data_IF_616904555237
#
_entry.id   IF_616904555237
#
_cell.length_a   1.000
_cell.length_b   1.000
_cell.length_c   1.000
_cell.angle_alpha   90.00
_cell.angle_beta   90.00
_cell.angle_gamma   90.00
#
_symmetry.space_group_name_H-M   'P 1'
#
loop_
_entity.id
_entity.type
_entity.pdbx_description
1 polymer ?
#
# COMPACT_ATOMS: atom_id res chain seq x y z
N UNK A 1 -10.88 -5.77 -8.12
CA UNK A 1 -10.91 -6.64 -7.73
C UNK A 1 -10.05 -7.68 -7.80
N UNK A 2 -9.90 -8.53 -7.22
CA UNK A 2 -8.85 -9.73 -7.38
C UNK A 2 -9.12 -10.22 -8.91
N UNK A 3 -8.20 -10.72 -9.64
CA UNK A 3 -8.73 -10.65 -11.45
C UNK A 3 -8.71 -9.44 -12.39
N UNK A 4 -8.33 -8.40 -11.91
CA UNK A 4 -8.52 -7.52 -12.74
C UNK A 4 -7.58 -6.35 -12.76
N UNK A 5 -7.03 -6.63 -14.02
CA UNK A 5 -6.14 -5.55 -14.11
C UNK A 5 -6.35 -4.13 -13.93
N UNK A 6 -4.83 -3.49 -13.14
CA UNK A 6 -5.12 -2.17 -12.12
C UNK A 6 -4.47 -1.31 -13.15
N UNK A 7 -5.02 0.14 -12.81
CA UNK A 7 -4.47 0.89 -13.24
C UNK A 7 -3.61 2.01 -12.63
N UNK A 8 -2.63 2.16 -13.36
CA UNK A 8 -1.51 3.30 -13.23
C UNK A 8 -2.10 4.32 -12.23
N UNK A 9 -0.79 5.32 -12.09
CA UNK A 9 -1.18 6.78 -11.17
C UNK A 9 -0.12 7.20 -11.86
N UNK A 10 -0.22 8.78 -11.50
CA UNK A 10 0.44 9.42 -11.51
C UNK A 10 0.75 10.42 -9.79
N UNK A 11 1.24 9.87 -9.03
CA UNK A 11 0.82 10.81 -7.59
C UNK A 11 2.89 11.04 -6.80
N UNK A 12 2.34 12.13 -6.55
CA UNK A 12 3.06 13.16 -5.90
C UNK A 12 4.13 12.18 -4.46
N UNK A 13 5.18 11.91 -4.35
CA UNK A 13 5.73 11.69 -3.12
C UNK A 13 6.45 12.76 -2.23
N UNK A 14 6.64 12.30 -1.50
CA UNK A 14 6.88 13.47 -0.33
C UNK A 14 8.14 14.15 -0.46
N UNK A 15 9.31 13.61 -1.53
CA UNK A 15 10.94 14.25 -2.12
C UNK A 15 10.09 15.25 -2.90
N UNK A 16 8.75 15.64 -3.75
CA UNK A 16 8.15 16.33 -4.40
C UNK A 16 8.31 15.46 -5.66
N UNK A 17 8.54 14.51 -6.10
CA UNK A 17 8.61 13.83 -7.34
C UNK A 17 7.49 12.85 -7.71
N UNK A 18 7.09 13.12 -9.07
CA UNK A 18 5.94 12.37 -9.23
C UNK A 18 6.60 10.95 -9.85
N UNK A 19 5.60 9.84 -9.13
CA UNK A 19 5.72 8.26 -8.98
C UNK A 19 5.16 7.69 -9.65
N UNK A 20 5.27 7.16 -10.48
CA UNK A 20 3.86 5.98 -11.52
C UNK A 20 4.51 4.62 -11.61
N UNK A 21 3.73 3.90 -11.30
CA UNK A 21 4.41 2.12 -11.79
C UNK A 21 5.04 2.09 -12.64
N UNK A 22 4.68 2.52 -13.61
CA UNK A 22 5.12 2.23 -15.26
C UNK A 22 6.69 3.21 -15.49
N UNK A 23 7.13 3.82 -14.66
CA UNK A 23 8.33 4.07 -14.23
C UNK A 23 9.47 3.10 -13.38
N UNK A 24 8.92 2.44 -12.81
CA UNK A 24 9.83 1.34 -12.36
C UNK A 24 9.89 -0.08 -13.44
N UNK A 25 10.83 0.04 -14.37
CA UNK A 25 10.90 -1.25 -15.49
C UNK A 25 11.26 -2.39 -14.45
N UNK A 26 11.85 -2.43 -14.03
CA UNK A 26 12.34 -3.84 -13.32
C UNK A 26 11.76 -4.34 -12.67
N UNK A 27 10.29 -3.65 -12.18
CA UNK A 27 9.44 -4.20 -11.12
C UNK A 27 8.81 -5.69 -11.40
N UNK A 28 8.95 -6.51 -10.81
CA UNK A 28 7.70 -7.88 -11.20
C UNK A 28 6.50 -7.53 -10.79
N UNK A 29 6.22 -6.81 -10.12
CA UNK A 29 4.87 -6.74 -9.40
C UNK A 29 4.76 -5.10 -8.46
N UNK A 30 4.18 -5.25 -7.46
CA UNK A 30 4.36 -3.87 -6.46
C UNK A 30 3.29 -4.41 -5.22
N UNK A 31 3.53 -3.82 -3.70
CA UNK A 31 2.55 -3.89 -3.12
C UNK A 31 2.25 -2.24 -2.94
N UNK A 32 0.95 -2.26 -3.15
CA UNK A 32 0.03 -1.09 -2.76
C UNK A 32 -0.28 -1.18 -1.21
N UNK A 33 0.31 0.25 -0.49
CA UNK A 33 -0.72 0.10 1.04
C UNK A 33 -1.65 0.80 0.72
N UNK A 34 -2.50 1.41 0.74
CA UNK A 34 -3.29 2.85 1.04
C UNK A 34 -3.15 2.75 2.81
N UNK A 35 -2.74 3.88 3.15
CA UNK A 35 -2.22 4.32 4.94
C UNK A 35 -2.27 5.75 5.29
N UNK A 36 -2.18 6.39 5.90
CA UNK A 36 -2.02 7.39 6.19
C UNK A 36 -1.47 7.33 8.12
N UNK A 37 -0.88 8.69 8.56
CA UNK A 37 -0.51 9.36 9.55
C UNK A 37 -1.33 8.74 11.10
N UNK A 38 -2.55 9.28 10.98
CA UNK A 38 -3.15 8.99 11.97
C UNK A 38 -4.21 8.15 12.76
N UNK A 39 -4.18 7.02 11.68
CA UNK A 39 -5.44 5.98 12.11
C UNK A 39 -4.23 5.55 12.89
N UNK A 40 -4.77 4.81 14.03
CA UNK A 40 -3.96 3.63 15.13
C UNK A 40 -3.52 2.63 14.12
N UNK A 41 -4.39 1.79 13.57
CA UNK A 41 -4.61 0.89 12.37
C UNK A 41 -3.11 1.25 11.67
N UNK A 42 -2.86 1.68 10.86
CA UNK A 42 -1.95 2.41 10.35
C UNK A 42 -0.46 2.43 11.11
N UNK A 43 -0.58 2.92 12.13
CA UNK A 43 0.64 3.51 13.04
C UNK A 43 1.17 1.66 13.61
N UNK A 44 0.36 0.96 13.49
CA UNK A 44 0.40 0.02 14.14
C UNK A 44 1.18 -1.11 13.36
N UNK A 45 1.31 -0.67 12.01
CA UNK A 45 1.80 -1.49 10.56
C UNK A 45 2.98 -0.60 10.42
N UNK A 46 3.33 0.50 10.95
CA UNK A 46 4.89 1.03 9.89
C UNK A 46 5.54 0.30 9.79
N UNK A 47 6.26 -0.14 10.90
CA UNK A 47 7.09 -1.22 11.10
C UNK A 47 6.95 -2.10 10.17
N UNK A 48 6.01 -2.94 10.59
CA UNK A 48 5.56 -4.22 9.02
C UNK A 48 6.19 -3.79 7.42
N UNK A 49 5.29 -2.36 7.53
CA UNK A 49 5.56 -1.94 5.97
C UNK A 49 6.97 -1.83 5.79
N UNK A 50 7.98 -0.73 6.51
CA UNK A 50 9.14 -1.00 6.69
C UNK A 50 9.86 -2.53 6.23
N UNK A 51 9.44 -2.99 7.13
CA UNK A 51 10.09 -4.83 6.77
C UNK A 51 9.74 -5.33 5.67
N UNK A 52 8.38 -4.83 5.07
CA UNK A 52 8.28 -5.45 3.84
C UNK A 52 9.06 -4.74 2.40
N UNK A 53 9.48 -3.73 2.46
CA UNK A 53 10.48 -2.98 1.83
C UNK A 53 11.27 -3.50 1.61
N UNK A 54 11.95 -3.82 2.99
CA UNK A 54 13.49 -3.97 2.90
C UNK A 54 13.34 -5.84 2.27
N UNK A 55 12.74 -6.56 2.65
CA UNK A 55 12.29 -8.15 2.49
C UNK A 55 11.89 -7.75 0.76
N UNK A 56 11.38 -7.25 0.17
CA UNK A 56 10.84 -7.49 -1.14
C UNK A 56 11.41 -6.41 -2.20
N UNK A 57 11.70 -5.72 -1.96
CA UNK A 57 11.94 -4.61 -2.68
C UNK A 57 13.27 -5.44 -3.96
N UNK A 58 14.12 -5.82 -3.34
CA UNK A 58 15.36 -5.97 -4.24
C UNK A 58 14.74 -7.64 -5.05
N UNK A 59 13.73 -7.96 -4.49
CA UNK A 59 12.96 -9.30 -5.00
C UNK A 59 12.36 -8.73 -6.28
N UNK A 60 11.99 -7.60 -6.78
CA UNK A 60 11.26 -6.76 -7.62
C UNK A 60 9.98 -6.53 -7.25
N UNK A 61 9.08 -6.86 -6.04
CA UNK A 61 7.91 -6.35 -5.48
C UNK A 61 8.21 -5.06 -4.58
N UNK A 62 8.32 -3.61 -5.12
CA UNK A 62 8.67 -2.58 -4.01
C UNK A 62 7.56 -2.44 -3.40
N UNK A 63 7.33 -1.63 -2.56
CA UNK A 63 6.18 -0.93 -1.30
C UNK A 63 6.08 0.23 -1.94
N UNK A 64 4.61 0.96 -2.48
CA UNK A 64 4.55 2.08 -2.62
C UNK A 64 3.43 2.17 -1.49
N UNK A 65 3.35 2.96 -0.75
CA UNK A 65 2.25 3.62 0.15
C UNK A 65 1.97 4.70 -0.45
N UNK A 66 0.45 4.93 -0.06
CA UNK A 66 -0.25 5.97 -0.31
C UNK A 66 -1.77 6.83 0.33
N UNK A 67 -1.33 7.93 0.82
CA UNK A 67 -2.29 8.26 1.48
C UNK A 67 -3.36 8.91 0.97
N UNK A 68 -4.73 8.20 1.20
CA UNK A 68 -5.69 8.62 0.78
C UNK A 68 -6.99 10.04 0.80
N UNK A 69 -6.15 10.27 2.30
CA UNK A 69 -7.24 11.01 3.02
C UNK A 69 -7.03 12.25 2.48
N UNK A 70 -7.90 12.96 2.97
CA UNK A 70 -8.03 14.91 2.71
C UNK A 70 -7.49 15.52 3.72
N UNK A 71 -6.25 16.18 3.40
CA UNK A 71 -6.02 16.29 4.36
C UNK A 71 -6.81 18.17 5.34
N UNK A 72 -7.65 18.20 4.08
CA UNK A 72 -8.34 19.99 5.04
C UNK A 72 -9.18 18.77 6.49
N UNK A 73 -9.75 17.56 5.97
CA UNK A 73 -10.64 16.73 6.47
C UNK A 73 -10.04 16.39 7.54
N UNK A 74 -8.80 15.71 7.52
CA UNK A 74 -7.86 15.34 8.18
C UNK A 74 -6.31 15.69 8.54
N UNK A 75 -6.24 16.90 9.43
CA UNK A 75 -4.98 17.86 9.32
C UNK A 75 -3.73 17.23 9.35
N UNK A 76 -3.56 16.08 9.91
CA UNK A 76 -2.65 15.25 10.43
C UNK A 76 -1.89 14.54 9.14
N UNK A 77 -3.12 14.36 8.48
CA UNK A 77 -3.19 13.70 6.95
C UNK A 77 -2.37 14.34 5.87
N UNK A 78 -2.24 15.79 6.05
CA UNK A 78 -1.70 16.60 5.06
C UNK A 78 -0.15 15.99 4.45
N UNK A 79 0.10 16.81 3.08
CA UNK A 79 0.95 16.34 2.92
C UNK A 79 2.06 16.87 3.92
N UNK A 80 2.36 18.07 4.39
CA UNK A 80 3.96 18.33 5.13
C UNK A 80 3.58 17.14 6.08
N UNK A 81 2.34 16.71 6.73
CA UNK A 81 2.26 15.90 7.64
C UNK A 81 3.14 14.43 7.22
N UNK A 82 2.80 14.36 6.03
CA UNK A 82 3.54 12.95 5.35
C UNK A 82 4.87 12.98 5.46
N UNK A 83 5.49 13.81 5.33
CA UNK A 83 7.15 14.11 5.75
C UNK A 83 7.44 14.14 6.57
N UNK A 84 6.64 14.79 7.55
CA UNK A 84 7.15 14.50 8.89
C UNK A 84 7.16 12.99 9.13
N UNK A 85 5.98 12.77 9.27
CA UNK A 85 5.97 11.22 9.68
C UNK A 85 6.77 10.19 8.99
N UNK A 86 7.45 10.39 7.87
CA UNK A 86 8.43 9.77 7.16
C UNK A 86 9.85 10.12 7.97
N UNK A 87 9.59 10.65 7.87
CA UNK A 87 11.03 11.38 8.89
C UNK A 87 11.20 10.49 10.07
N UNK A 88 10.03 10.83 10.82
CA UNK A 88 10.04 10.80 12.36
C UNK A 88 9.84 8.94 12.64
N UNK A 89 9.82 7.80 11.49
CA UNK A 89 9.78 6.44 11.88
C UNK A 89 10.55 6.35 10.71
N UNK A 90 11.12 6.72 10.27
CA UNK A 90 12.28 6.14 8.90
C UNK A 90 11.80 5.35 7.71
N UNK A 91 10.55 5.97 7.27
CA UNK A 91 9.94 5.06 6.50
C UNK A 91 10.59 4.86 4.82
N UNK A 92 11.07 4.02 4.71
CA UNK A 92 11.96 3.19 3.07
C UNK A 92 11.54 3.10 1.97
N UNK A 93 10.28 3.52 1.75
CA UNK A 93 9.35 3.42 1.11
C UNK A 93 8.76 4.79 0.15
N UNK A 94 8.30 4.80 -0.84
CA UNK A 94 7.73 6.17 -1.62
C UNK A 94 6.01 6.60 -0.91
N UNK A 95 6.15 7.35 -0.63
CA UNK A 95 5.06 8.01 0.38
C UNK A 95 4.41 8.68 -0.38
N UNK A 96 2.91 8.31 -1.40
CA UNK A 96 2.87 9.33 -2.19
C UNK A 96 1.02 10.14 -1.74
N UNK A 97 1.00 11.06 -1.90
CA UNK A 97 -0.51 11.63 -1.56
C UNK A 97 -1.54 11.83 -2.79
N UNK A 98 -2.65 10.79 -2.85
CA UNK A 98 -3.42 11.14 -3.74
C UNK A 98 -4.39 12.31 -3.62
N UNK A 99 -4.29 13.56 -3.92
CA UNK A 99 -4.52 14.85 -3.40
C UNK A 99 -6.47 14.60 -4.04
N UNK A 100 -6.25 14.42 -5.49
CA UNK A 100 -7.57 13.87 -5.91
C UNK A 100 -8.88 13.13 -5.47
N UNK A 101 -8.07 12.05 -4.82
CA UNK A 101 -8.91 11.05 -4.13
C UNK A 101 -8.85 10.35 -5.62
N UNK A 102 -8.39 9.83 -6.81
CA UNK A 102 -9.26 9.05 -8.33
C UNK A 102 -8.66 7.88 -8.02
N UNK A 103 -6.94 7.96 -7.63
CA UNK A 103 -6.32 6.75 -7.75
C UNK A 103 -7.24 5.52 -6.29
N UNK A 104 -7.70 6.01 -5.40
CA UNK A 104 -8.00 5.52 -4.46
C UNK A 104 -9.42 5.02 -4.85
N UNK A 105 -10.08 5.73 -5.20
CA UNK A 105 -11.71 5.52 -5.76
C UNK A 105 -11.15 4.25 -7.31
N UNK A 106 -10.65 4.29 -7.92
CA UNK A 106 -10.09 3.36 -8.82
C UNK A 106 -9.98 2.03 -8.51
N UNK A 107 -8.87 2.34 -7.39
CA UNK A 107 -8.69 0.73 -6.31
C UNK A 107 -10.45 0.39 -5.91
N UNK A 108 -10.40 1.12 -5.19
CA UNK A 108 -12.25 0.58 -4.42
C UNK A 108 -11.80 0.22 -3.07
N UNK A 109 -10.26 1.32 -2.72
CA UNK A 109 -9.76 1.45 -1.09
C UNK A 109 -10.88 1.81 -0.17
N UNK A 110 -10.98 1.29 0.86
CA UNK A 110 -12.17 1.66 1.77
C UNK A 110 -11.54 1.51 3.39
N UNK A 111 -10.68 1.64 3.39
CA UNK A 111 -9.65 1.52 4.56
C UNK A 111 -8.13 1.55 4.73
N UNK A 112 -7.78 2.22 5.84
CA UNK A 112 -5.94 2.57 6.25
C UNK A 112 -5.50 1.62 7.35
N UNK A 113 -4.79 0.38 7.65
CA UNK A 113 -4.18 0.26 5.82
C UNK A 113 -4.91 -0.83 4.64
N UNK A 114 -4.89 -0.87 3.66
CA UNK A 114 -5.39 -1.39 2.89
C UNK A 114 -4.43 -1.79 1.33
N UNK A 115 -3.96 -3.26 1.52
CA UNK A 115 -3.05 -3.95 1.10
C UNK A 115 -3.91 -4.29 -0.85
N UNK A 116 -3.22 -3.85 -1.82
CA UNK A 116 -3.23 -4.53 -3.17
C UNK A 116 -1.78 -5.10 -3.62
N UNK A 117 -1.50 -6.30 -3.92
CA UNK A 117 -0.66 -7.18 -4.10
C UNK A 117 -0.58 -7.08 -5.71
N UNK A 118 -0.05 -6.75 -6.92
CA UNK A 118 -0.26 -6.87 -8.26
C UNK A 118 1.03 -7.44 -8.80
N UNK A 119 0.78 -8.23 -9.66
CA UNK A 119 1.52 -9.01 -10.70
C UNK A 119 2.10 -8.39 -11.95
N UNK A 120 3.09 -8.12 -12.15
CA UNK A 120 3.00 -7.57 -13.86
C UNK A 120 2.98 -8.77 -14.65
N UNK A 121 1.97 -9.02 -15.79
CA UNK A 121 1.92 -9.58 -16.73
C UNK A 121 2.24 -8.72 -17.95
N UNK A 122 3.10 -9.17 -18.45
CA UNK A 122 3.50 -8.21 -20.40
C UNK A 122 3.50 -6.93 -19.95
N UNK A 123 3.18 -6.01 -20.07
CA UNK A 123 2.98 -4.62 -20.01
C UNK A 123 1.49 -3.93 -18.71
N UNK A 124 1.08 -4.81 -18.22
CA UNK A 124 -0.26 -4.61 -17.51
C UNK A 124 -0.29 -5.56 -16.03
N UNK A 125 -0.42 -5.05 -14.90
CA UNK A 125 -0.87 -5.31 -13.52
C UNK A 125 -2.25 -5.98 -12.68
N UNK A 126 -1.77 -7.11 -12.61
CA UNK A 126 -3.22 -8.26 -12.05
C UNK A 126 -2.92 -7.70 -10.37
N UNK A 127 -4.02 -7.65 -10.40
CA UNK A 127 -4.57 -8.06 -8.79
C UNK A 127 -4.72 -9.29 -8.45
N UNK A 128 -3.62 -9.72 -7.39
CA UNK A 128 -3.44 -10.84 -6.81
C UNK A 128 -3.62 -11.16 -5.81
N UNK A 129 -4.12 -9.90 -4.89
CA UNK A 129 -4.63 -10.33 -3.20
C UNK A 129 -4.93 -8.75 -3.08
N UNK A 130 -5.99 -9.03 -2.32
CA UNK A 130 -6.48 -7.50 -1.60
C UNK A 130 -7.09 -7.86 0.03
N UNK A 131 -6.54 -6.78 0.72
CA UNK A 131 -6.88 -7.23 2.23
C UNK A 131 -5.92 -6.51 3.46
N UNK A 132 -5.62 -7.03 4.22
CA UNK A 132 -5.01 -6.96 5.35
C UNK A 132 -3.21 -7.12 4.84
N UNK A 133 -2.57 -6.61 6.13
CA UNK A 133 -0.86 -7.09 5.75
C UNK A 133 -0.81 -8.74 6.31
N UNK A 134 -1.69 -8.77 7.77
CA UNK A 134 -1.73 -10.01 8.08
C UNK A 134 -3.20 -9.97 9.21
N UNK A 135 -3.07 -11.41 10.45
CA UNK A 135 -4.05 -11.52 10.89
C UNK A 135 -3.65 -10.78 12.76
N UNK A 136 -3.01 -10.10 12.52
CA UNK A 136 -2.26 -9.53 14.09
C UNK A 136 -2.11 -8.17 13.99
N UNK A 137 -3.25 -6.92 14.62
CA UNK A 137 -2.26 -5.70 13.80
C UNK A 137 -2.04 -5.24 15.44
N UNK A 138 -2.16 -5.82 16.59
CA UNK A 138 -1.53 -5.12 17.86
C UNK A 138 0.09 -5.77 18.24
N UNK A 139 0.26 -7.32 17.45
CA UNK A 139 1.41 -7.62 17.58
C UNK A 139 1.66 -8.54 16.42
N UNK A 140 3.44 -8.01 15.64
CA UNK A 140 3.60 -8.29 15.13
C UNK A 140 3.92 -10.23 15.14
N UNK A 141 4.78 -10.42 16.37
CA UNK A 141 5.40 -11.19 16.64
C UNK A 141 3.95 -12.79 16.39
N UNK A 142 3.07 -12.40 17.08
CA UNK A 142 1.42 -12.63 17.14
C UNK A 142 1.15 -13.23 16.16
N UNK A 143 1.22 -12.85 15.17
CA UNK A 143 0.52 -12.61 12.90
C UNK A 143 1.01 -14.41 12.93
N UNK A 144 0.17 -15.36 13.13
CA UNK A 144 -0.04 -16.27 12.84
C UNK A 144 -0.06 -16.39 11.03
N UNK A 145 -0.41 -15.99 10.41
CA UNK A 145 -0.97 -15.50 8.67
C UNK A 145 -0.52 -14.22 8.40
N UNK A 146 0.50 -14.05 7.64
CA UNK A 146 1.34 -12.73 6.79
C UNK A 146 0.59 -12.89 5.36
N UNK A 147 -0.39 -12.41 5.35
CA UNK A 147 -1.22 -12.46 3.87
C UNK A 147 -0.22 -12.15 2.50
N UNK A 148 0.53 -10.89 2.95
CA UNK A 148 0.85 -10.41 1.51
C UNK A 148 2.22 -10.97 1.95
N UNK A 149 2.97 -11.39 2.98
CA UNK A 149 4.34 -12.43 3.03
C UNK A 149 4.27 -13.45 2.00
N UNK A 150 2.75 -14.19 2.22
CA UNK A 150 2.45 -15.45 1.61
C UNK A 150 2.36 -15.47 0.13
N UNK A 151 1.28 -14.28 -0.05
CA UNK A 151 1.00 -13.78 -1.43
C UNK A 151 1.86 -13.58 -2.24
N UNK A 152 3.08 -12.67 -1.83
CA UNK A 152 4.13 -12.58 -2.89
C UNK A 152 5.10 -13.19 -2.74
N UNK A 153 5.61 -14.27 -1.56
CA UNK A 153 6.41 -15.94 -1.79
C UNK A 153 5.86 -16.48 -2.56
N UNK A 154 4.34 -16.85 -2.87
CA UNK A 154 3.51 -17.87 -3.77
C UNK A 154 4.35 -17.12 -5.44
N UNK A 155 3.93 -15.65 -5.76
CA UNK A 155 4.20 -15.38 -6.79
C UNK A 155 5.60 -15.15 -7.08
N UNK A 156 6.51 -15.10 -6.52
CA UNK A 156 8.16 -15.37 -6.64
C UNK A 156 8.33 -16.61 -6.80
N UNK A 157 7.58 -17.72 -6.79
CA UNK A 157 7.99 -18.95 -6.60
C UNK A 157 7.01 -19.58 -8.34
N UNK A 158 6.37 -18.78 -9.04
CA UNK A 158 5.51 -18.92 -9.94
C UNK A 158 4.12 -19.66 -9.59
N UNK A 159 3.93 -19.74 -8.35
CA UNK A 159 2.40 -20.31 -7.79
C UNK A 159 1.45 -19.40 -7.52
N UNK A 160 0.26 -19.62 -7.49
CA UNK A 160 -1.17 -19.24 -7.47
C UNK A 160 -1.12 -18.77 -5.83
N UNK A 161 -1.56 -17.50 -5.62
CA UNK A 161 -1.90 -16.81 -4.60
C UNK A 161 -3.03 -17.82 -3.92
N UNK A 162 -2.76 -18.11 -2.64
CA UNK A 162 -3.57 -19.21 -2.52
C UNK A 162 -4.74 -18.46 -1.36
N UNK A 163 -4.97 -17.67 -0.25
CA UNK A 163 -5.70 -16.53 0.19
C UNK A 163 -5.13 -14.98 -0.66
N UNK A 164 -6.51 -14.78 -1.71
CA UNK A 164 -6.70 -13.80 -2.61
C UNK A 164 -7.54 -12.70 -1.96
N UNK A 165 -8.47 -12.67 -0.52
CA UNK A 165 -8.88 -11.84 -0.33
C UNK A 165 -9.16 -11.85 1.05
N UNK A 166 -8.83 -11.02 1.68
CA UNK A 166 -9.08 -10.52 3.26
C UNK A 166 -9.63 -9.63 3.64
N UNK A 167 -10.31 -9.28 4.67
CA UNK A 167 -11.27 -8.32 4.96
C UNK A 167 -10.02 -7.36 5.52
N UNK A 168 -9.94 -5.86 5.24
CA UNK A 168 -9.21 -5.03 5.62
C UNK A 168 -9.37 -4.37 6.92
N UNK A 169 -8.67 -4.44 8.12
CA UNK A 169 -9.27 -3.54 9.48
C UNK A 169 -8.13 -2.54 9.69
N UNK A 170 -9.03 -1.68 9.40
CA UNK A 170 -8.82 -0.06 9.85
C UNK A 170 -9.47 1.28 10.02
N UNK A 171 -9.45 2.20 9.71
CA UNK A 171 -10.06 3.47 9.69
C UNK A 171 -10.44 3.96 8.22
N UNK A 172 -12.08 4.28 8.51
CA UNK A 172 -12.50 4.90 6.90
C UNK A 172 -11.70 5.87 6.61
N UNK A 173 -12.01 5.84 4.96
CA UNK A 173 -11.30 6.87 4.52
C UNK A 173 -11.62 8.22 4.41
N UNK A 174 -11.10 9.26 4.78
CA UNK A 174 -11.89 10.52 4.78
C UNK A 174 -11.67 11.48 3.28
N UNK A 175 -12.95 11.55 2.87
CA UNK A 175 -13.22 11.58 1.89
C UNK A 175 -13.33 13.42 1.56
N UNK A 176 -13.05 13.79 0.65
CA UNK A 176 -13.44 15.20 0.55
C UNK A 176 -15.14 15.27 0.18
N UNK A 177 -15.51 16.83 1.12
CA UNK A 177 -16.76 16.90 0.70
C UNK A 177 -17.27 17.62 -0.51
N UNK A 178 -18.48 16.75 -1.09
CA UNK A 178 -18.60 17.46 -2.02
C UNK A 178 -19.53 18.47 -2.41
#
# INVERSE_FOLDING_TARGET
EVGEYATDFNLKDIDGKMVSMSSMTDAKGFILIFTCNTCPFSKMYEERIVELTTKYTSKGFPVIAINPNDGSRSPGDSYDQMKARAKEKGFNFPYLYDETQETTKAYGASRTPHVFVLKKEADKLKVEYVGAIDNNHRDASMASKKYVEQAVDNLLKGRAVETKFTKAIGCGIKWKES
#
